data_IF_663987809508
#
_entry.id   IF_663987809508
#
_cell.length_a   1.000
_cell.length_b   1.000
_cell.length_c   1.000
_cell.angle_alpha   90.00
_cell.angle_beta   90.00
_cell.angle_gamma   90.00
#
_symmetry.space_group_name_H-M   'P 1'
#
loop_
_entity.id
_entity.type
_entity.pdbx_description
1 polymer ?
#
# COMPACT_ATOMS: atom_id res chain seq x y z
N UNK A 1 0.77 -5.74 -17.65
CA UNK A 1 -0.96 -5.47 -17.60
C UNK A 1 -0.72 -4.43 -16.45
N UNK A 2 -1.83 -3.59 -16.80
CA UNK A 2 -1.97 -2.60 -16.03
C UNK A 2 -3.38 -2.91 -15.10
N UNK A 3 -2.91 -2.76 -13.69
CA UNK A 3 -4.54 -3.36 -13.02
C UNK A 3 -5.87 -2.93 -12.83
N UNK A 4 -6.78 -3.44 -12.81
CA UNK A 4 -8.14 -2.85 -13.12
C UNK A 4 -8.91 -2.31 -11.77
N UNK A 5 -8.59 -1.06 -11.50
CA UNK A 5 -9.22 -0.91 -9.87
C UNK A 5 -10.85 -0.52 -10.01
N UNK A 6 -11.10 -1.39 -9.04
CA UNK A 6 -12.27 -1.45 -8.92
C UNK A 6 -12.93 0.28 -8.25
N UNK A 7 -12.71 0.85 -7.58
CA UNK A 7 -12.58 1.90 -7.71
C UNK A 7 -12.78 3.02 -8.60
N UNK A 8 -11.87 2.61 -9.74
CA UNK A 8 -11.99 4.14 -10.68
C UNK A 8 -13.28 3.10 -11.72
N UNK A 9 -14.10 1.90 -11.16
CA UNK A 9 -15.25 1.57 -12.59
C UNK A 9 -16.13 1.90 -11.76
N UNK A 10 -16.06 2.15 -10.10
CA UNK A 10 -17.20 2.74 -9.25
C UNK A 10 -17.82 4.16 -9.19
N UNK A 11 -16.29 4.65 -9.41
CA UNK A 11 -16.87 6.09 -9.71
C UNK A 11 -15.87 6.67 -11.02
N UNK A 12 -16.65 7.82 -11.43
CA UNK A 12 -16.49 8.82 -12.29
C UNK A 12 -15.60 9.37 -12.23
N UNK A 13 -14.18 9.47 -13.37
CA UNK A 13 -12.86 10.65 -13.01
C UNK A 13 -13.48 11.76 -12.46
N UNK A 14 -14.39 12.69 -12.96
CA UNK A 14 -14.75 13.83 -12.46
C UNK A 14 -15.27 14.05 -10.90
N UNK A 15 -15.97 12.66 -10.63
CA UNK A 15 -16.02 13.22 -9.25
C UNK A 15 -15.11 12.90 -7.76
N UNK A 16 -13.93 11.54 -8.57
CA UNK A 16 -12.89 11.34 -7.82
C UNK A 16 -11.86 12.82 -7.47
N UNK A 17 -11.67 12.88 -8.79
CA UNK A 17 -10.87 14.43 -8.79
C UNK A 17 -11.49 15.33 -8.17
N UNK A 18 -12.68 15.73 -8.32
CA UNK A 18 -13.23 16.63 -7.54
C UNK A 18 -13.14 16.38 -5.81
N UNK A 19 -13.36 15.18 -5.32
CA UNK A 19 -13.07 14.64 -4.09
C UNK A 19 -11.51 14.54 -4.11
N UNK A 20 -10.70 14.01 -4.56
CA UNK A 20 -9.36 14.50 -4.34
C UNK A 20 -8.94 15.61 -3.79
N UNK A 21 -8.93 16.43 -4.92
CA UNK A 21 -8.65 18.27 -4.77
C UNK A 21 -9.18 18.84 -3.38
N UNK A 22 -10.67 18.52 -3.42
CA UNK A 22 -11.38 19.06 -2.00
C UNK A 22 -10.68 18.63 -0.52
N UNK A 23 -10.03 17.18 -0.76
CA UNK A 23 -9.15 16.71 0.33
C UNK A 23 -8.28 17.47 0.68
N UNK A 24 -7.48 17.44 -0.58
CA UNK A 24 -5.78 18.00 -0.47
C UNK A 24 -5.76 19.37 -0.18
N UNK A 25 -6.74 20.31 -0.48
CA UNK A 25 -7.13 21.36 -0.35
C UNK A 25 -7.46 21.52 1.67
N UNK A 26 -8.34 20.68 2.02
CA UNK A 26 -9.01 20.73 3.22
C UNK A 26 -7.70 20.18 4.23
N UNK A 27 -7.09 18.90 3.62
CA UNK A 27 -6.15 18.47 4.83
C UNK A 27 -4.90 17.96 3.70
N UNK A 28 -3.74 19.19 4.14
CA UNK A 28 -2.75 19.90 2.96
C UNK A 28 -1.74 19.02 3.55
N UNK A 29 -1.75 18.60 4.66
CA UNK A 29 -0.89 17.18 5.68
C UNK A 29 -1.25 15.99 5.66
N UNK A 30 -2.07 16.00 4.81
CA UNK A 30 -2.54 13.96 4.40
C UNK A 30 -2.79 13.74 3.23
N UNK A 31 -2.37 12.69 2.90
CA UNK A 31 -2.48 11.87 1.33
C UNK A 31 -3.78 11.10 1.36
N UNK A 32 -4.78 11.40 0.56
CA UNK A 32 -5.81 10.43 -0.26
C UNK A 32 -4.93 9.51 -0.51
N UNK A 33 -5.15 8.14 -0.04
CA UNK A 33 -5.12 6.75 -0.49
C UNK A 33 -6.36 5.86 -0.76
N UNK A 34 -5.86 5.35 -2.02
CA UNK A 34 -7.00 3.61 -2.13
C UNK A 34 -6.07 2.75 -2.40
N UNK A 35 -6.81 1.73 -1.76
CA UNK A 35 -6.13 0.70 -1.15
C UNK A 35 -6.99 -0.79 -1.55
N UNK A 36 -6.46 -1.22 -2.36
CA UNK A 36 -6.96 -2.64 -3.45
C UNK A 36 -6.27 -4.09 -3.50
N UNK A 37 -7.14 -5.24 -2.81
CA UNK A 37 -6.36 -6.52 -3.09
C UNK A 37 -5.89 -6.91 -4.44
N UNK A 38 -5.16 -7.13 -4.57
CA UNK A 38 -4.81 -7.84 -6.47
C UNK A 38 -5.32 -8.64 -6.65
N UNK A 39 -5.74 -9.09 -7.86
CA UNK A 39 -6.89 -9.85 -8.34
C UNK A 39 -6.61 -11.39 -7.92
N UNK A 40 -5.31 -11.55 -7.40
CA UNK A 40 -5.04 -13.08 -7.81
C UNK A 40 -4.47 -13.12 -6.39
N UNK A 41 -4.19 -11.84 -5.59
CA UNK A 41 -3.89 -12.67 -3.80
C UNK A 41 -5.21 -13.06 -2.98
N UNK A 42 -4.27 -13.90 -2.36
CA UNK A 42 -5.14 -14.66 -1.26
C UNK A 42 -5.63 -14.66 0.06
N UNK A 43 -5.28 -13.21 0.39
CA UNK A 43 -5.11 -12.73 2.09
C UNK A 43 -6.69 -12.04 2.24
N UNK A 44 -7.13 -11.70 3.30
CA UNK A 44 -8.30 -11.25 3.40
C UNK A 44 -8.27 -10.32 2.44
N UNK A 45 -9.92 -9.58 2.37
CA UNK A 45 -10.13 -8.20 2.18
C UNK A 45 -10.45 -6.93 3.08
N UNK A 46 -9.98 -6.08 2.30
CA UNK A 46 -10.08 -4.63 3.37
C UNK A 46 -11.48 -4.59 3.41
N UNK A 47 -12.08 -4.13 4.51
CA UNK A 47 -13.49 -2.91 4.37
C UNK A 47 -13.70 -1.98 4.05
N UNK A 48 -12.41 -1.05 4.26
CA UNK A 48 -12.22 0.03 3.72
C UNK A 48 -11.52 0.31 2.33
N UNK A 49 -11.83 0.85 1.05
CA UNK A 49 -10.43 1.30 0.10
C UNK A 49 -9.86 2.27 0.44
N UNK A 50 -10.73 3.30 1.09
CA UNK A 50 -10.28 5.43 0.79
C UNK A 50 -9.88 5.28 1.81
N UNK A 51 -8.32 5.76 2.40
CA UNK A 51 -7.86 6.28 3.31
C UNK A 51 -7.54 7.75 3.53
N UNK A 52 -6.88 8.18 4.60
CA UNK A 52 -6.45 9.82 4.71
C UNK A 52 -5.37 9.31 5.53
N UNK A 53 -3.97 9.60 4.75
CA UNK A 53 -2.54 9.15 6.16
C UNK A 53 -1.92 10.28 5.96
N UNK A 54 -1.47 10.53 7.14
CA UNK A 54 -0.26 11.31 7.60
C UNK A 54 0.77 11.57 6.20
N UNK A 55 1.08 12.43 5.44
CA UNK A 55 2.24 12.68 4.53
C UNK A 55 3.46 12.41 5.25
N UNK A 56 3.97 12.08 7.23
CA UNK A 56 5.08 12.17 7.42
C UNK A 56 5.33 10.61 7.82
N UNK A 57 4.05 9.39 7.63
CA UNK A 57 4.23 8.04 8.06
C UNK A 57 4.53 7.34 7.22
N UNK A 58 5.62 6.59 7.18
CA UNK A 58 6.19 5.57 6.26
C UNK A 58 5.26 4.79 5.93
N UNK A 59 5.82 4.06 4.65
CA UNK A 59 5.35 2.66 4.33
C UNK A 59 5.14 1.93 5.16
N UNK A 60 6.65 1.99 5.66
CA UNK A 60 6.31 0.44 6.82
C UNK A 60 5.24 0.69 7.69
N UNK A 61 5.27 1.46 8.22
CA UNK A 61 4.02 2.26 9.47
C UNK A 61 2.47 1.74 8.95
N UNK A 62 2.13 2.37 7.64
CA UNK A 62 1.24 1.90 6.91
C UNK A 62 1.12 0.79 6.44
N UNK A 63 1.95 -0.29 6.32
CA UNK A 63 2.61 -1.27 5.97
C UNK A 63 1.48 -2.30 7.44
N UNK A 64 1.52 -2.31 8.55
CA UNK A 64 1.68 -2.38 9.49
C UNK A 64 -0.30 -2.32 9.19
N UNK A 65 -0.45 -1.15 9.29
CA UNK A 65 -2.53 -0.61 9.81
C UNK A 65 -3.07 -1.27 8.71
N UNK A 66 -2.36 -1.44 7.56
CA UNK A 66 -2.95 -2.56 6.53
C UNK A 66 -2.83 -4.13 6.83
N UNK A 67 -2.10 -4.77 7.55
CA UNK A 67 -1.85 -5.95 7.82
C UNK A 67 -2.77 -5.94 9.00
N UNK A 68 -2.98 -5.27 10.09
CA UNK A 68 -3.95 -5.08 11.42
C UNK A 68 -5.54 -5.34 10.72
N UNK A 69 -5.35 -4.80 9.91
CA UNK A 69 -6.92 -4.67 9.32
C UNK A 69 -7.31 -6.05 8.60
N UNK A 70 -6.79 -6.47 7.98
CA UNK A 70 -7.34 -8.02 7.03
C UNK A 70 -6.51 -9.22 8.40
N UNK A 71 -6.12 -8.83 9.44
CA UNK A 71 -5.94 -9.93 10.35
C UNK A 71 -5.00 -10.99 9.75
N UNK A 72 -3.79 -10.72 8.98
CA UNK A 72 -2.69 -10.96 8.68
C UNK A 72 -2.17 -12.28 9.83
N UNK A 73 -1.53 -12.88 10.20
CA UNK A 73 -0.72 -13.36 10.76
C UNK A 73 0.40 -13.21 10.65
N UNK A 74 1.85 -13.11 11.63
CA UNK A 74 2.65 -12.88 11.50
C UNK A 74 3.77 -13.04 10.37
N UNK A 75 3.67 -14.64 10.00
CA UNK A 75 4.08 -15.32 9.61
C UNK A 75 3.65 -15.10 7.83
N UNK A 76 2.84 -14.44 7.67
CA UNK A 76 1.99 -14.33 6.24
C UNK A 76 2.34 -13.02 5.62
N UNK A 77 3.39 -13.29 4.52
CA UNK A 77 3.50 -12.26 3.46
C UNK A 77 2.48 -11.31 3.49
N UNK A 78 2.82 -9.75 3.19
CA UNK A 78 2.17 -8.73 2.37
C UNK A 78 3.30 -8.13 1.80
N UNK A 79 2.98 -7.76 0.65
CA UNK A 79 3.39 -6.81 -0.33
C UNK A 79 2.68 -5.83 -1.07
N UNK A 80 2.81 -4.64 -0.67
CA UNK A 80 2.33 -3.25 -1.70
C UNK A 80 3.17 -2.62 -2.79
N UNK A 81 1.95 -2.48 -4.09
CA UNK A 81 2.69 -2.15 -5.03
C UNK A 81 2.03 -0.83 -5.71
N UNK A 82 2.53 -0.14 -6.27
CA UNK A 82 2.24 1.57 -6.83
C UNK A 82 3.14 1.30 -7.99
N UNK A 83 2.13 1.38 -9.09
CA UNK A 83 2.66 1.45 -10.51
C UNK A 83 3.40 0.15 -11.11
N UNK A 84 3.15 -0.68 -10.04
CA UNK A 84 3.30 -1.79 -10.36
C UNK A 84 5.03 -2.39 -9.55
N UNK A 85 5.53 -1.40 -8.78
CA UNK A 85 6.67 -1.02 -8.24
C UNK A 85 6.23 -1.41 -6.64
N UNK A 86 7.64 -2.25 -5.78
CA UNK A 86 7.37 -2.32 -4.88
C UNK A 86 8.05 -1.02 -3.71
N UNK A 87 7.13 -0.12 -3.12
CA UNK A 87 7.62 0.87 -2.39
C UNK A 87 9.00 1.15 -1.36
N UNK A 88 10.04 1.38 -1.18
CA UNK A 88 10.89 1.30 -0.01
C UNK A 88 10.04 1.20 1.47
N UNK A 89 10.33 0.80 2.59
CA UNK A 89 8.98 0.68 3.55
C UNK A 89 9.74 2.13 4.26
N UNK A 90 10.91 2.52 4.06
CA UNK A 90 11.45 3.85 5.09
C UNK A 90 11.07 5.17 4.20
N UNK A 91 10.47 4.79 2.88
CA UNK A 91 9.83 5.88 2.22
C UNK A 91 8.50 6.48 2.76
N UNK A 92 8.19 7.74 2.83
CA UNK A 92 7.36 8.80 3.72
C UNK A 92 5.74 8.68 2.71
N UNK A 93 4.88 8.13 2.66
CA UNK A 93 3.27 8.58 2.13
C UNK A 93 3.50 9.99 1.28
N UNK A 94 4.02 10.77 1.74
CA UNK A 94 4.16 12.03 1.14
C UNK A 94 5.04 11.92 0.16
N UNK A 95 6.63 11.51 0.31
CA UNK A 95 7.22 11.09 -0.50
C UNK A 95 6.56 10.25 -2.22
N UNK A 96 5.89 9.31 -1.27
CA UNK A 96 5.34 8.50 -2.31
C UNK A 96 4.45 8.93 -3.06
N UNK A 97 3.51 9.71 -2.40
CA UNK A 97 2.29 10.20 -3.10
C UNK A 97 2.78 11.44 -4.13
N UNK A 98 4.33 12.46 -3.95
CA UNK A 98 4.50 13.32 -4.76
C UNK A 98 5.02 12.79 -6.34
N UNK A 99 5.51 11.33 -6.05
CA UNK A 99 6.02 10.56 -7.03
C UNK A 99 4.64 9.68 -7.95
N UNK A 100 3.94 9.62 -7.60
CA UNK A 100 3.05 8.21 -7.93
C UNK A 100 1.22 8.44 -7.67
N UNK A 101 1.68 9.97 -7.35
CA UNK A 101 -0.42 10.25 -7.37
C UNK A 101 -0.38 10.19 -9.07
N UNK A 102 -1.91 9.80 -8.99
CA UNK A 102 -2.35 10.32 -10.48
C UNK A 102 -3.05 11.75 -10.58
N UNK A 103 -3.93 11.66 -12.14
CA UNK A 103 -4.81 12.67 -12.01
C UNK A 103 -6.07 13.32 -11.09
N UNK A 104 -6.61 11.96 -10.90
CA UNK A 104 -7.56 12.32 -9.41
C UNK A 104 -7.16 12.45 -8.27
N UNK A 105 -5.68 13.07 -8.16
CA UNK A 105 -5.36 13.64 -6.56
C UNK A 105 -5.08 12.46 -5.87
N UNK A 106 -5.36 10.85 -6.37
CA UNK A 106 -5.24 9.90 -5.18
C UNK A 106 -3.53 9.23 -5.27
N UNK A 107 -3.42 8.25 -4.64
CA UNK A 107 -2.47 7.59 -4.30
C UNK A 107 -2.75 6.03 -4.54
N UNK A 108 -2.29 5.27 -5.35
CA UNK A 108 -3.59 3.92 -5.50
C UNK A 108 -2.19 2.67 -5.25
N UNK A 109 -2.60 2.03 -3.97
CA UNK A 109 -1.73 1.50 -3.79
C UNK A 109 -2.11 -0.44 -3.88
N UNK A 110 -2.03 -1.23 -4.32
CA UNK A 110 -2.16 -2.59 -4.45
C UNK A 110 -1.87 -3.53 -3.27
N UNK A 111 -2.17 -4.55 -2.70
CA UNK A 111 -1.51 -5.37 -2.01
C UNK A 111 -1.98 -6.53 -2.27
N UNK A 112 -1.11 -7.64 -1.87
CA UNK A 112 -0.99 -9.13 -2.45
C UNK A 112 0.01 -9.69 -1.32
N UNK A 113 -0.24 -10.96 -1.32
CA UNK A 113 0.69 -12.32 -0.70
C UNK A 113 1.55 -12.48 -1.31
N UNK A 114 1.88 -12.44 -2.71
CA UNK A 114 2.69 -12.91 -3.53
C UNK A 114 3.58 -11.58 -4.25
N UNK A 115 4.93 -11.33 -4.72
CA UNK A 115 5.86 -10.64 -4.56
C UNK A 115 5.89 -10.43 -5.94
N UNK A 116 5.33 -10.93 -7.15
CA UNK A 116 5.12 -10.94 -8.16
C UNK A 116 3.63 -10.49 -8.58
N UNK A 117 3.48 -9.28 -8.92
CA UNK A 117 2.15 -8.76 -9.62
C UNK A 117 2.46 -8.78 -10.75
N UNK A 118 1.21 -9.92 -11.15
CA UNK A 118 0.64 -10.16 -12.95
C UNK A 118 1.45 -10.84 -13.35
N UNK A 119 2.70 -11.79 -13.11
CA UNK A 119 2.67 -13.04 -13.92
C UNK A 119 2.47 -14.34 -13.90
N UNK A 120 1.24 -14.58 -14.76
CA UNK A 120 0.78 -15.98 -14.61
C UNK A 120 0.13 -16.18 -15.91
N UNK A 121 0.33 -15.61 -17.11
CA UNK A 121 0.16 -16.03 -18.19
C UNK A 121 1.48 -16.06 -19.57
N UNK A 122 2.27 -17.16 -18.99
CA UNK A 122 3.70 -17.31 -20.25
C UNK A 122 4.81 -18.15 -18.42
N UNK A 123 4.72 -18.99 -18.33
CA UNK A 123 5.92 -19.57 -17.83
C UNK A 123 5.79 -21.16 -18.60
N UNK A 124 6.52 -20.57 -20.03
CA UNK A 124 7.37 -21.29 -21.38
C UNK A 124 8.66 -21.63 -20.54
N UNK A 125 9.24 -22.58 -20.45
CA UNK A 125 10.05 -22.77 -20.06
C UNK A 125 11.11 -23.17 -20.61
N UNK A 126 10.83 -22.33 -21.97
CA UNK A 126 12.01 -22.15 -23.10
C UNK A 126 12.47 -21.09 -23.23
N UNK A 127 12.30 -20.13 -22.26
CA UNK A 127 12.50 -18.92 -22.58
C UNK A 127 12.96 -18.22 -21.08
N UNK A 128 14.11 -18.95 -20.82
CA UNK A 128 14.83 -18.41 -19.17
C UNK A 128 15.26 -16.88 -19.83
N UNK A 129 14.72 -15.67 -19.44
CA UNK A 129 15.68 -14.51 -19.74
C UNK A 129 16.79 -14.58 -18.90
N UNK A 130 18.36 -14.38 -18.86
CA UNK A 130 19.56 -14.04 -18.20
C UNK A 130 19.09 -13.79 -17.00
N UNK A 131 19.20 -14.23 -15.92
CA UNK A 131 18.74 -14.10 -14.05
C UNK A 131 19.90 -12.84 -13.99
N UNK A 132 19.56 -11.50 -13.78
CA UNK A 132 19.70 -10.79 -12.39
C UNK A 132 18.50 -10.54 -11.17
N UNK A 133 17.38 -10.71 -11.58
CA UNK A 133 16.35 -10.73 -10.83
C UNK A 133 16.06 -11.14 -9.54
N UNK A 134 16.50 -12.34 -9.17
CA UNK A 134 16.24 -13.05 -7.99
C UNK A 134 17.55 -13.19 -6.90
N UNK A 135 18.76 -11.90 -7.06
CA UNK A 135 19.29 -11.24 -6.04
C UNK A 135 18.84 -11.14 -4.61
N UNK A 136 17.47 -10.33 -4.88
CA UNK A 136 16.97 -9.41 -3.80
C UNK A 136 16.08 -10.60 -3.36
N UNK A 137 15.88 -11.82 -2.54
CA UNK A 137 14.76 -12.63 -1.88
C UNK A 137 15.46 -12.51 -0.63
N UNK A 138 17.12 -12.01 -0.74
CA UNK A 138 17.26 -11.90 0.92
C UNK A 138 17.07 -10.12 1.46
N UNK A 139 17.06 -9.80 1.08
CA UNK A 139 16.49 -8.24 1.11
C UNK A 139 15.27 -7.60 1.57
N UNK A 140 14.37 -8.98 1.15
CA UNK A 140 12.99 -8.95 1.62
C UNK A 140 12.37 -9.85 2.74
N UNK A 141 13.63 -10.73 3.33
CA UNK A 141 13.11 -11.13 4.67
C UNK A 141 14.38 -10.52 5.72
N UNK A 142 15.13 -9.49 5.15
CA UNK A 142 15.79 -8.51 5.77
C UNK A 142 14.71 -7.25 6.46
N UNK A 143 14.29 -6.78 5.11
CA UNK A 143 13.19 -5.96 5.52
C UNK A 143 12.35 -6.53 6.58
N UNK A 144 11.61 -7.72 6.30
CA UNK A 144 10.80 -8.31 7.07
C UNK A 144 11.06 -8.50 8.68
N UNK A 145 12.43 -8.84 9.01
CA UNK A 145 12.98 -8.79 10.12
C UNK A 145 13.20 -7.12 10.73
N UNK A 146 13.51 -6.48 9.77
CA UNK A 146 13.89 -5.12 10.22
C UNK A 146 12.64 -4.20 10.92
N UNK A 147 11.21 -4.68 10.13
CA UNK A 147 9.77 -4.43 10.37
C UNK A 147 9.57 -4.99 12.36
N UNK A 148 10.05 -6.38 12.37
CA UNK A 148 10.21 -7.45 13.23
C UNK A 148 10.77 -6.70 14.40
N UNK A 149 11.74 -6.49 14.21
CA UNK A 149 12.64 -5.40 15.57
C UNK A 149 11.98 -4.11 16.06
N UNK A 150 11.76 -3.43 14.59
CA UNK A 150 11.47 -2.23 15.01
C UNK A 150 9.73 -2.15 15.81
N UNK A 151 9.00 -3.06 15.63
CA UNK A 151 7.61 -3.51 16.79
C UNK A 151 8.14 -4.36 17.84
N UNK A 152 9.34 -4.07 18.18
CA UNK A 152 9.86 -5.41 19.64
C UNK A 152 10.04 -3.49 20.63
N UNK A 153 10.73 -2.72 19.75
CA UNK A 153 11.13 -1.79 20.73
C UNK A 153 10.00 -0.59 21.00
N UNK A 154 9.23 0.23 20.51
CA UNK A 154 8.29 1.31 20.09
C UNK A 154 6.86 0.31 19.89
N UNK A 155 6.10 -0.03 20.33
CA UNK A 155 4.91 -0.91 20.68
C UNK A 155 4.18 -0.30 20.81
N UNK A 156 3.91 0.31 22.21
CA UNK A 156 3.24 1.15 22.68
C UNK A 156 2.17 2.05 22.30
N UNK A 157 3.57 2.66 22.21
CA UNK A 157 3.69 4.51 21.81
C UNK A 157 3.46 4.67 20.59
N UNK A 158 3.70 4.07 19.64
CA UNK A 158 2.94 3.58 18.67
C UNK A 158 1.88 3.25 18.07
N UNK A 159 0.75 2.25 18.94
CA UNK A 159 -0.27 1.92 19.29
C UNK A 159 -1.05 2.92 19.46
N UNK A 160 -0.99 4.13 20.47
CA UNK A 160 -1.41 4.96 20.40
C UNK A 160 -1.45 6.30 19.79
N UNK A 161 -0.38 6.01 19.13
CA UNK A 161 -0.39 7.47 18.24
C UNK A 161 -1.31 6.69 16.82
N UNK A 162 -1.25 5.71 16.49
CA UNK A 162 -2.14 4.95 15.36
C UNK A 162 -3.57 4.94 15.89
N UNK A 163 -3.94 4.62 17.25
CA UNK A 163 -5.41 4.38 17.79
C UNK A 163 -5.98 6.09 17.80
N UNK A 164 -4.98 7.04 17.96
CA UNK A 164 -5.74 8.62 18.14
C UNK A 164 -5.38 9.01 16.39
N UNK A 165 -4.64 8.54 15.70
CA UNK A 165 -4.67 8.74 14.29
C UNK A 165 -6.20 7.69 13.51
N UNK A 166 -6.52 6.81 13.97
CA UNK A 166 -7.66 5.96 13.48
C UNK A 166 -8.69 6.60 13.29
N UNK A 167 -9.39 7.29 14.31
CA UNK A 167 -10.07 7.69 14.49
C UNK A 167 -10.59 9.30 13.51
N UNK A 168 -9.05 9.86 13.03
CA UNK A 168 -8.82 10.89 12.03
C UNK A 168 -8.63 10.18 10.69
N UNK A 169 -8.06 9.06 10.69
CA UNK A 169 -7.93 8.28 9.10
C UNK A 169 -9.21 7.89 8.70
N UNK A 170 -10.41 8.76 9.29
CA UNK A 170 -11.74 8.20 8.45
C UNK A 170 -12.17 9.34 8.55
N UNK A 171 -12.44 9.79 6.84
CA UNK A 171 -13.45 11.28 6.92
C UNK A 171 -14.37 10.63 6.01
N UNK A 172 -15.89 10.65 7.16
CA UNK A 172 -17.29 10.73 5.96
C UNK A 172 -16.97 12.09 5.47
N UNK A 173 -17.10 11.76 3.62
CA UNK A 173 -17.19 12.59 2.50
C UNK A 173 -18.68 12.15 2.44
#
# INVERSE_FOLDING_TARGET
>A
MTMKWQYKEEHAFEKRGAEGEKIRRKYPDRVPVIVEKAPKARIGDLDKKKYLVPSDLTVGQFYFLIRKRISLRPEDALFFFVNNVIPPTSATMGSLYQEHHEEDSFLYIAYSDESVYGSSDAWDESNKPNKPYYKNQNNTKKECDEIRCFYSATGEEFEKRIIQSSSALYVKV
#
